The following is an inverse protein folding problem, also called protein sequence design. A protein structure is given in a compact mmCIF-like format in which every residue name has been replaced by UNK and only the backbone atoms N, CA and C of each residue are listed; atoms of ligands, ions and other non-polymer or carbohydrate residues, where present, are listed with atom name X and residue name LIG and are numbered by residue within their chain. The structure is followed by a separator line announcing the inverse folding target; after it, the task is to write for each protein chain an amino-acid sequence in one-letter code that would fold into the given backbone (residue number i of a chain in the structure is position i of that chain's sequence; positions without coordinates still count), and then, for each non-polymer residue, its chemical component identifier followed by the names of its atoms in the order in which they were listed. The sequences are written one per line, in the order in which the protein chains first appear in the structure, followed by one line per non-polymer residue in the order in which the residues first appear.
data_IF_388458266002
#
_entry.id   IF_388458266002
#
_cell.length_a   1.000
_cell.length_b   1.000
_cell.length_c   1.000
_cell.angle_alpha   90.00
_cell.angle_beta   90.00
_cell.angle_gamma   90.00
#
_symmetry.space_group_name_H-M   'P 1'
#
loop_
_entity.id
_entity.type
_entity.pdbx_description
1 polymer ?
#
# COMPACT_ATOMS: atom_id res chain seq x y z
N UNK A 1 -0.14 12.83 -24.65
CA UNK A 1 -0.69 12.52 -23.32
C UNK A 1 -2.18 12.45 -23.81
N UNK A 2 -2.76 11.93 -23.43
CA UNK A 2 -4.87 12.14 -23.50
C UNK A 2 -4.98 13.31 -22.37
N UNK A 3 -5.85 14.03 -22.57
CA UNK A 3 -6.28 14.63 -21.49
C UNK A 3 -7.03 14.12 -20.78
N UNK A 4 -7.50 14.27 -19.80
CA UNK A 4 -8.21 13.97 -19.13
C UNK A 4 -9.46 15.25 -18.39
N UNK A 5 -10.52 15.01 -19.25
CA UNK A 5 -11.87 15.89 -19.19
C UNK A 5 -12.18 15.80 -18.23
N UNK A 6 -12.00 15.26 -16.92
CA UNK A 6 -13.20 15.30 -15.96
C UNK A 6 -13.38 16.57 -15.33
N UNK A 7 -14.85 16.52 -14.76
CA UNK A 7 -14.70 18.30 -14.28
C UNK A 7 -14.14 18.46 -12.95
N UNK A 8 -13.69 19.54 -12.13
CA UNK A 8 -13.22 19.66 -10.70
C UNK A 8 -14.01 19.16 -9.97
N UNK A 9 -15.20 20.04 -9.90
CA UNK A 9 -16.69 19.38 -9.08
C UNK A 9 -17.06 18.18 -8.66
N UNK A 10 -16.68 16.68 -9.87
CA UNK A 10 -16.93 15.81 -9.87
C UNK A 10 -15.80 14.59 -9.36
N UNK A 11 -14.55 15.68 -9.38
CA UNK A 11 -13.30 15.24 -8.48
C UNK A 11 -13.45 15.05 -7.23
N UNK A 12 -13.77 16.27 -6.74
CA UNK A 12 -14.35 16.75 -5.19
C UNK A 12 -15.65 16.27 -4.96
N UNK A 13 -16.78 16.10 -5.59
CA UNK A 13 -17.68 15.15 -4.84
C UNK A 13 -16.88 13.93 -5.01
N UNK A 14 -16.53 13.15 -5.68
CA UNK A 14 -15.73 11.65 -5.66
C UNK A 14 -15.03 11.09 -4.50
N UNK A 15 -14.22 12.57 -4.27
CA UNK A 15 -13.29 12.62 -2.41
C UNK A 15 -14.09 12.13 -1.23
N UNK A 16 -15.07 13.45 -1.33
CA UNK A 16 -16.15 13.21 -0.55
C UNK A 16 -16.79 11.48 0.08
N UNK A 17 -17.02 11.41 -1.46
CA UNK A 17 -17.95 10.02 -0.82
C UNK A 17 -16.93 8.68 -1.08
N UNK A 18 -15.88 9.05 -1.63
CA UNK A 18 -15.03 7.77 -1.37
C UNK A 18 -14.52 7.94 0.43
N UNK A 19 -14.71 9.18 0.91
CA UNK A 19 -14.11 9.40 2.54
C UNK A 19 -15.50 8.92 2.95
N UNK A 20 -16.39 9.26 2.94
CA UNK A 20 -17.61 8.59 3.53
C UNK A 20 -17.92 6.97 3.34
N UNK A 21 -17.63 6.48 2.28
CA UNK A 21 -17.65 5.35 2.20
C UNK A 21 -16.19 4.54 2.52
N UNK A 22 -15.03 5.19 3.10
CA UNK A 22 -13.80 4.80 3.86
C UNK A 22 -14.56 4.51 5.48
N UNK A 23 -15.27 5.39 5.57
CA UNK A 23 -15.50 5.34 7.05
C UNK A 23 -16.89 4.53 7.47
N UNK A 24 -17.87 4.40 6.41
CA UNK A 24 -19.41 3.89 6.69
C UNK A 24 -18.73 2.51 6.37
N UNK A 25 -18.17 1.46 5.70
CA UNK A 25 -18.10 0.79 5.06
C UNK A 25 -16.61 -0.09 5.40
N UNK A 26 -15.57 0.56 4.96
CA UNK A 26 -14.54 0.25 5.20
C UNK A 26 -13.77 0.06 6.75
N UNK A 27 -13.73 1.08 7.11
CA UNK A 27 -13.44 1.58 9.10
C UNK A 27 -13.78 0.44 9.62
N UNK A 28 -14.82 0.24 9.79
CA UNK A 28 -15.53 -1.06 10.73
C UNK A 28 -14.93 -2.63 10.57
N UNK A 29 -14.24 -2.75 9.28
CA UNK A 29 -13.22 -3.75 8.92
C UNK A 29 -12.51 -3.85 9.48
N UNK A 30 -11.40 -3.02 9.93
CA UNK A 30 -10.33 -2.90 10.50
C UNK A 30 -10.19 -2.90 12.48
N UNK A 31 -9.07 -3.49 12.73
CA UNK A 31 -9.36 -3.60 13.85
C UNK A 31 -9.16 -1.50 14.40
N UNK A 32 -7.80 -1.51 13.74
CA UNK A 32 -7.41 0.03 13.79
C UNK A 32 -7.84 0.50 12.62
N UNK A 33 -8.41 1.74 12.13
CA UNK A 33 -7.38 2.48 10.73
C UNK A 33 -7.63 3.83 11.48
N UNK A 34 -5.94 4.49 11.33
CA UNK A 34 -5.54 5.67 11.88
C UNK A 34 -6.70 6.87 11.27
N UNK A 35 -6.02 8.40 11.48
CA UNK A 35 -6.97 9.22 11.33
C UNK A 35 -6.38 9.94 9.83
N UNK A 36 -7.16 10.37 9.14
CA UNK A 36 -7.21 11.08 7.85
C UNK A 36 -6.48 10.01 6.92
N UNK A 37 -7.10 8.75 6.79
CA UNK A 37 -6.52 7.72 5.67
C UNK A 37 -7.27 8.03 4.41
N UNK A 38 -6.26 8.46 2.79
CA UNK A 38 -6.38 8.84 1.82
C UNK A 38 -6.46 7.49 0.94
N UNK A 39 -7.90 7.16 0.73
CA UNK A 39 -8.22 5.45 0.08
C UNK A 39 -8.61 6.04 -1.18
N UNK A 40 -7.75 5.79 -2.54
CA UNK A 40 -8.49 5.83 -3.32
C UNK A 40 -9.62 5.01 -4.47
N UNK A 41 -10.58 5.02 -4.45
CA UNK A 41 -11.24 3.57 -5.13
C UNK A 41 -11.22 2.69 -4.52
N UNK A 42 -11.63 2.94 -3.07
CA UNK A 42 -12.14 2.20 -1.71
C UNK A 42 -13.14 0.84 -1.77
N UNK A 43 -13.55 0.61 -2.72
CA UNK A 43 -14.12 -0.62 -3.54
C UNK A 43 -13.61 -1.19 -3.93
N UNK A 44 -12.56 -1.32 -3.78
CA UNK A 44 -11.18 -2.29 -4.26
C UNK A 44 -10.07 -2.63 -3.20
N UNK A 45 -10.38 -1.64 -1.96
CA UNK A 45 -9.49 -2.33 -1.04
C UNK A 45 -10.24 -3.69 -0.41
N UNK A 46 -9.75 -4.87 -0.16
CA UNK A 46 -10.28 -6.32 -0.11
C UNK A 46 -9.49 -6.25 1.51
N UNK A 47 -10.47 -6.62 2.52
CA UNK A 47 -10.11 -6.90 3.79
C UNK A 47 -10.59 -8.49 4.05
N UNK A 48 -9.97 -9.56 4.58
CA UNK A 48 -10.20 -10.67 4.61
C UNK A 48 -9.91 -10.91 6.15
N UNK A 49 -10.49 -11.77 7.63
CA UNK A 49 -10.30 -12.06 8.81
C UNK A 49 -9.91 -10.72 9.67
N UNK A 50 -9.40 -10.66 10.35
CA UNK A 50 -9.72 -10.24 11.63
C UNK A 50 -8.08 -9.57 11.91
N UNK A 51 -7.35 -8.77 13.00
CA UNK A 51 -6.92 -7.81 13.71
C UNK A 51 -5.77 -7.28 12.57
N UNK A 52 -6.26 -6.71 11.67
CA UNK A 52 -5.95 -6.07 10.45
C UNK A 52 -5.70 -4.37 11.17
N UNK A 53 -4.62 -4.15 11.50
CA UNK A 53 -4.32 -2.57 12.05
C UNK A 53 -3.43 -1.08 11.25
N UNK A 54 -4.04 -0.58 10.87
CA UNK A 54 -3.12 0.78 9.68
C UNK A 54 -3.56 2.18 10.79
N UNK A 55 -1.80 2.61 10.97
CA UNK A 55 -1.78 3.60 10.82
C UNK A 55 -2.39 5.36 10.44
N UNK A 56 -2.11 6.16 11.19
CA UNK A 56 -2.55 7.48 10.58
C UNK A 56 -1.95 7.96 8.98
N UNK A 57 -2.45 8.66 8.31
CA UNK A 57 -2.37 9.45 7.07
C UNK A 57 -1.95 8.25 6.53
N UNK A 58 -2.40 7.28 6.84
CA UNK A 58 -2.58 6.15 5.11
C UNK A 58 -2.76 6.44 3.58
N UNK A 59 -1.90 5.96 2.93
CA UNK A 59 -2.46 6.24 1.76
C UNK A 59 -2.42 4.88 0.65
N UNK A 60 -3.82 4.40 0.16
CA UNK A 60 -4.20 3.50 -0.30
C UNK A 60 -4.48 3.85 -1.48
N UNK A 61 -3.63 3.09 -2.32
CA UNK A 61 -4.30 3.56 -4.33
C UNK A 61 -4.96 2.34 -4.60
N UNK A 62 -6.14 2.04 -5.08
CA UNK A 62 -7.14 1.11 -5.19
C UNK A 62 -7.29 1.24 -6.79
N UNK A 63 -7.11 0.14 -7.31
CA UNK A 63 -7.80 -0.25 -8.95
C UNK A 63 -8.40 -1.17 -9.08
N UNK A 64 -9.81 -0.72 -9.85
CA UNK A 64 -11.01 -1.99 -10.86
C UNK A 64 -10.00 -3.71 -10.74
N UNK A 65 -8.95 -3.37 -12.09
CA UNK A 65 -8.01 -4.53 -12.02
C UNK A 65 -6.91 -4.49 -11.56
N UNK A 66 -6.67 -4.00 -10.35
CA UNK A 66 -5.87 -4.55 -9.79
C UNK A 66 -5.71 -3.93 -7.96
N UNK A 67 -6.48 -4.39 -7.31
CA UNK A 67 -7.04 -4.40 -6.26
C UNK A 67 -5.86 -4.35 -4.72
N UNK A 68 -6.12 -3.84 -4.01
CA UNK A 68 -5.21 -3.86 -2.99
C UNK A 68 -5.99 -5.01 -1.63
N UNK A 69 -4.99 -5.86 -1.35
CA UNK A 69 -5.65 -7.08 -0.52
C UNK A 69 -4.85 -6.98 0.83
N UNK A 70 -5.33 -7.16 1.79
CA UNK A 70 -4.84 -7.41 3.47
C UNK A 70 -6.03 -8.84 3.74
N UNK A 71 -5.26 -9.79 4.15
CA UNK A 71 -5.25 -10.92 4.29
C UNK A 71 -4.38 -11.85 5.92
N UNK A 72 -5.46 -11.77 6.77
CA UNK A 72 -5.57 -12.84 8.01
C UNK A 72 -5.75 -13.60 8.01
N UNK A 73 -5.25 -15.19 7.71
CA UNK A 73 -5.75 -16.62 7.89
C UNK A 73 -4.79 -17.47 9.20
N UNK A 74 -6.02 -17.59 9.92
CA UNK A 74 -4.45 -17.96 11.39
C UNK A 74 -4.17 -19.45 11.10
N UNK A 75 -3.49 -20.08 10.78
CA UNK A 75 -2.57 -20.91 11.37
C UNK A 75 -3.02 -22.23 11.41
N UNK A 76 -3.53 -22.00 12.71
CA UNK A 76 -4.36 -22.77 13.95
C UNK A 76 -5.67 -22.81 14.18
N UNK A 77 -6.38 -23.70 14.09
CA UNK A 77 -8.08 -23.34 14.65
C UNK A 77 -8.51 -22.08 15.69
N UNK A 78 -6.90 -22.09 16.38
CA UNK A 78 -7.21 -21.34 17.80
C UNK A 78 -6.32 -20.14 18.00
N UNK A 79 -5.41 -20.04 16.77
CA UNK A 79 -4.57 -19.22 16.87
C UNK A 79 -5.58 -17.68 15.96
N UNK A 80 -4.52 -16.69 16.38
CA UNK A 80 -4.72 -15.59 15.99
C UNK A 80 -3.73 -15.02 14.62
N UNK A 81 -3.76 -14.66 13.51
CA UNK A 81 -3.36 -13.73 12.53
C UNK A 81 -3.58 -12.06 12.75
N UNK A 82 -2.15 -11.72 13.08
CA UNK A 82 -2.46 -9.93 12.52
C UNK A 82 -1.21 -9.39 11.17
N UNK A 83 -2.25 -8.01 10.99
CA UNK A 83 -1.25 -7.22 9.53
C UNK A 83 -1.43 -5.89 10.39
N UNK A 84 0.13 -5.70 11.15
CA UNK A 84 0.03 -3.85 11.29
C UNK A 84 0.74 -2.96 10.58
N UNK A 85 0.26 -2.03 9.87
CA UNK A 85 0.81 -1.13 9.18
C UNK A 85 0.80 -0.08 10.17
N UNK A 86 1.97 0.73 10.24
CA UNK A 86 2.33 1.67 10.49
C UNK A 86 1.96 3.19 9.84
N UNK A 87 2.47 4.64 10.60
CA UNK A 87 1.87 5.73 10.20
C UNK A 87 2.29 6.10 8.31
N UNK A 88 1.76 6.60 7.96
CA UNK A 88 2.40 7.45 6.56
C UNK A 88 2.64 6.70 5.59
N UNK A 89 2.30 5.06 5.55
CA UNK A 89 2.47 4.09 4.48
C UNK A 89 2.07 4.78 3.27
N UNK A 90 2.37 4.14 2.10
CA UNK A 90 1.78 4.21 0.88
C UNK A 90 1.22 2.50 0.37
N UNK A 91 0.35 1.97 0.35
CA UNK A 91 -0.18 0.81 0.07
C UNK A 91 -0.14 1.14 -1.95
N UNK A 92 0.52 0.78 -3.30
CA UNK A 92 0.15 0.58 -4.51
C UNK A 92 -1.25 -0.13 -5.00
N UNK A 93 -1.44 0.24 -6.05
CA UNK A 93 -2.48 -0.58 -6.75
C UNK A 93 -1.63 -2.36 -6.97
N UNK A 94 -2.46 -3.50 -6.12
CA UNK A 94 -2.24 -4.89 -6.03
C UNK A 94 -1.05 -4.92 -5.18
N UNK A 95 -1.07 -4.64 -4.49
CA UNK A 95 -0.36 -5.00 -3.29
C UNK A 95 -0.80 -5.96 -2.11
N UNK A 96 -0.71 -7.12 -1.94
CA UNK A 96 -1.21 -8.30 -1.32
C UNK A 96 -0.02 -8.76 -0.01
N UNK A 97 -1.07 -8.93 0.74
CA UNK A 97 -0.08 -8.50 2.27
C UNK A 97 -1.13 -9.83 2.87
N UNK A 98 -0.12 -10.81 3.49
CA UNK A 98 -0.90 -12.51 3.42
C UNK A 98 -0.47 -12.68 5.19
N UNK A 99 -0.64 -13.01 5.98
CA UNK A 99 -0.62 -13.21 7.60
C UNK A 99 -1.23 -14.56 8.09
N UNK A 100 -0.84 -15.46 8.16
CA UNK A 100 -0.68 -16.39 8.70
C UNK A 100 -0.17 -16.30 10.62
N UNK A 101 0.34 -15.64 10.79
CA UNK A 101 0.94 -15.53 12.16
C UNK A 101 1.13 -13.98 12.68
N UNK A 102 2.02 -13.44 11.58
CA UNK A 102 2.52 -11.80 12.21
C UNK A 102 3.02 -11.48 11.01
N UNK A 103 2.28 -10.27 10.62
CA UNK A 103 3.53 -9.27 9.76
C UNK A 103 3.13 -7.53 10.19
N UNK A 104 4.39 -7.25 10.17
CA UNK A 104 4.64 -5.78 11.13
C UNK A 104 5.31 -4.79 9.72
N UNK A 105 4.66 -3.81 9.47
CA UNK A 105 4.98 -3.20 8.31
C UNK A 105 5.19 -1.79 9.59
N UNK A 106 6.90 -1.08 10.11
CA UNK A 106 6.92 0.00 10.07
C UNK A 106 6.34 1.56 9.43
N UNK A 107 6.61 2.14 10.30
CA UNK A 107 6.32 4.07 9.67
C UNK A 107 6.56 4.11 8.05
N UNK A 108 6.24 5.21 7.61
CA UNK A 108 7.25 5.84 6.29
C UNK A 108 6.96 4.66 5.11
N UNK A 109 6.81 3.26 5.46
CA UNK A 109 6.92 2.37 4.11
C UNK A 109 6.09 2.49 3.24
N UNK A 110 6.73 2.28 1.79
CA UNK A 110 6.18 2.39 0.20
C UNK A 110 6.36 0.94 -0.18
N UNK A 111 4.49 0.93 -0.54
CA UNK A 111 4.77 -0.29 -1.42
C UNK A 111 4.99 0.08 -3.06
N UNK A 112 5.57 -0.30 -3.97
CA UNK A 112 5.07 0.17 -5.63
C UNK A 112 3.75 -1.25 -6.07
N UNK A 113 3.48 -1.02 -7.05
CA UNK A 113 2.61 -1.80 -7.56
C UNK A 113 3.08 -3.39 -7.80
N UNK A 114 1.82 -3.86 -7.01
CA UNK A 114 2.07 -6.29 -7.13
C UNK A 114 2.74 -6.26 -6.32
N UNK A 115 3.39 -5.15 -5.19
CA UNK A 115 4.36 -6.48 -3.84
C UNK A 115 3.43 -7.57 -3.45
N UNK A 116 3.37 -8.86 -2.89
CA UNK A 116 2.82 -9.45 -2.11
C UNK A 116 4.51 -9.38 -1.40
N UNK A 117 3.22 -9.56 -0.08
CA UNK A 117 4.25 -9.98 1.77
C UNK A 117 3.46 -11.49 2.20
N UNK A 118 4.36 -12.75 2.49
CA UNK A 118 3.66 -13.89 3.44
C UNK A 118 4.83 -13.85 4.76
N UNK A 119 4.04 -13.84 5.24
CA UNK A 119 4.81 -14.99 6.78
C UNK A 119 4.67 -16.47 6.22
N UNK A 120 4.05 -17.13 5.42
CA UNK A 120 3.79 -18.41 5.16
C UNK A 120 3.97 -18.83 3.88
N UNK A 121 4.54 -20.04 4.18
CA UNK A 121 4.80 -21.07 2.79
C UNK A 121 3.64 -21.83 2.33
N UNK A 122 2.12 -21.53 3.33
CA UNK A 122 0.67 -21.92 2.93
C UNK A 122 0.84 -23.43 2.78
N UNK A 123 1.78 -23.95 2.37
CA UNK A 123 1.74 -25.89 2.21
C UNK A 123 2.87 -26.15 2.27
N UNK A 124 3.24 -27.35 3.74
CA UNK A 124 4.67 -27.93 3.39
C UNK A 124 4.94 -28.86 2.35
N UNK A 125 6.58 -28.90 1.91
CA UNK A 125 6.83 -29.21 1.10
C UNK A 125 6.65 -30.89 0.52
N UNK A 126 6.40 -31.82 2.03
CA UNK A 126 6.49 -32.93 1.43
C UNK A 126 5.25 -33.63 1.83
N UNK A 127 3.86 -32.71 2.79
CA UNK A 127 2.67 -33.08 2.93
C UNK A 127 2.17 -31.59 2.83
N UNK A 128 1.76 -31.68 1.61
CA UNK A 128 0.67 -30.17 0.95
C UNK A 128 -0.91 -30.45 1.33
N UNK A 129 -1.11 -31.28 2.21
CA UNK A 129 -2.36 -31.20 3.06
C UNK A 129 -2.52 -30.83 4.34
N UNK A 130 -1.22 -30.69 4.83
CA UNK A 130 -1.24 -29.67 6.61
C UNK A 130 -0.87 -28.08 5.82
N UNK A 131 -1.98 -27.63 5.90
CA UNK A 131 -1.51 -25.86 5.67
C UNK A 131 -1.24 -25.62 6.99
N UNK A 132 -0.66 -24.66 6.69
CA UNK A 132 0.15 -23.73 7.72
C UNK A 132 0.85 -24.20 9.05
N UNK A 133 1.80 -25.13 8.62
CA UNK A 133 2.68 -25.36 9.85
C UNK A 133 4.32 -24.88 9.33
N UNK A 134 4.11 -24.05 8.46
CA UNK A 134 5.34 -23.23 8.01
C UNK A 134 5.11 -22.14 7.97
N UNK A 135 5.19 -21.20 9.29
CA UNK A 135 4.65 -19.62 9.30
C UNK A 135 6.46 -19.00 9.95
N UNK A 136 6.53 -17.93 9.81
CA UNK A 136 7.26 -17.22 10.26
C UNK A 136 7.27 -15.12 10.57
N UNK A 137 7.18 -14.76 11.23
CA UNK A 137 6.98 -13.57 11.15
C UNK A 137 7.80 -12.80 10.42
N UNK A 138 6.95 -11.33 9.46
CA UNK A 138 7.60 -10.70 8.66
C UNK A 138 7.89 -9.52 9.54
N UNK A 139 8.80 -8.56 9.45
CA UNK A 139 8.97 -7.41 9.64
C UNK A 139 9.57 -6.56 8.70
N UNK A 140 9.00 -5.19 8.34
CA UNK A 140 9.54 -4.28 7.39
C UNK A 140 10.06 -3.24 8.26
N UNK A 141 10.58 -2.67 8.95
CA UNK A 141 11.17 -1.69 9.77
C UNK A 141 10.71 0.00 9.40
N UNK A 142 10.77 1.14 9.70
CA UNK A 142 10.94 2.13 9.20
C UNK A 142 10.63 2.72 8.03
N UNK A 143 10.10 3.62 7.37
CA UNK A 143 11.23 3.57 5.81
C UNK A 143 11.45 2.56 5.21
N UNK A 144 11.15 1.34 4.96
CA UNK A 144 11.47 0.23 3.79
C UNK A 144 10.66 0.94 2.73
N UNK A 145 11.31 0.96 1.18
CA UNK A 145 10.34 0.87 -0.08
C UNK A 145 10.83 -0.33 -0.70
N UNK A 146 9.37 -0.73 -1.64
CA UNK A 146 9.54 -2.15 -1.93
C UNK A 146 9.03 -1.36 -3.27
N UNK A 147 10.15 -1.98 -4.27
CA UNK A 147 10.24 -1.63 -5.54
C UNK A 147 8.96 -2.48 -6.10
N UNK A 148 8.38 -2.09 -7.19
CA UNK A 148 7.09 -3.04 -7.86
C UNK A 148 7.13 -4.44 -7.89
N UNK A 149 6.43 -5.19 -7.86
CA UNK A 149 6.42 -6.70 -8.07
C UNK A 149 7.46 -7.23 -7.02
N UNK A 150 7.95 -6.91 -6.24
CA UNK A 150 8.83 -7.07 -4.87
C UNK A 150 7.87 -8.43 -4.06
N UNK A 151 8.69 -9.82 -4.42
CA UNK A 151 7.90 -10.69 -3.11
C UNK A 151 8.94 -10.51 -2.10
N UNK A 152 8.30 -10.58 -0.47
CA UNK A 152 9.24 -11.11 0.68
C UNK A 152 8.56 -12.44 1.13
N UNK A 153 9.30 -13.11 1.25
CA UNK A 153 9.33 -14.45 1.98
C UNK A 153 9.12 -14.09 3.77
N UNK A 154 8.60 -15.81 4.03
CA UNK A 154 8.46 -15.69 5.70
C UNK A 154 9.29 -15.50 6.31
N UNK A 155 9.61 -15.23 7.89
CA UNK A 155 10.85 -15.27 8.51
C UNK A 155 11.51 -13.74 8.31
N UNK A 156 11.17 -13.26 7.04
CA UNK A 156 12.56 -11.71 6.63
C UNK A 156 12.03 -10.66 7.37
N UNK A 157 13.43 -9.98 8.23
CA UNK A 157 13.23 -8.81 8.40
C UNK A 157 13.91 -7.93 7.34
N UNK A 158 13.15 -6.11 7.05
CA UNK A 158 14.06 -5.64 6.53
C UNK A 158 14.28 -4.53 7.32
N UNK A 159 15.42 -4.02 7.21
CA UNK A 159 16.30 -3.04 8.24
C UNK A 159 16.07 -1.58 7.43
N UNK A 160 15.44 -0.62 8.27
CA UNK A 160 15.44 0.47 8.34
C UNK A 160 15.61 1.47 7.00
N UNK A 161 15.16 2.04 6.40
CA UNK A 161 15.57 3.09 5.34
C UNK A 161 15.72 2.21 4.12
N UNK A 162 15.71 0.90 4.28
CA UNK A 162 16.16 0.10 2.81
C UNK A 162 15.82 -0.04 1.82
N UNK A 163 15.88 -0.10 0.69
CA UNK A 163 14.80 -0.42 -0.56
C UNK A 163 15.09 -1.65 -1.27
N UNK A 164 13.98 -2.52 -1.68
CA UNK A 164 14.28 -3.34 -2.54
C UNK A 164 13.55 -3.17 -4.23
N UNK A 165 14.74 -3.52 -4.92
CA UNK A 165 14.77 -3.39 -6.17
C UNK A 165 13.40 -4.04 -6.73
N UNK A 166 12.64 -3.32 -8.16
CA UNK A 166 11.37 -4.20 -8.67
C UNK A 166 11.89 -5.36 -8.89
N UNK A 167 10.72 -6.23 -9.05
CA UNK A 167 10.99 -8.10 -9.66
C UNK A 167 11.67 -8.80 -8.34
N UNK A 168 12.23 -8.31 -7.40
CA UNK A 168 13.20 -8.96 -6.32
C UNK A 168 12.51 -10.31 -5.18
N UNK A 169 13.21 -11.00 -5.19
CA UNK A 169 12.35 -11.64 -4.14
C UNK A 169 13.66 -11.74 -2.82
N UNK A 170 13.21 -11.54 -2.03
CA UNK A 170 14.01 -11.51 -0.46
C UNK A 170 13.22 -12.53 0.20
N UNK A 171 14.59 -13.87 0.24
CA UNK A 171 13.98 -14.81 1.31
C UNK A 171 14.98 -15.17 2.29
N UNK A 172 15.52 -13.28 2.63
CA UNK A 172 16.32 -13.33 4.26
C UNK A 172 16.84 -12.29 4.37
N UNK A 173 17.13 -11.83 5.60
CA UNK A 173 17.04 -10.39 5.93
C UNK A 173 17.93 -9.60 5.48
N UNK A 174 17.51 -8.07 5.20
CA UNK A 174 18.09 -7.45 4.24
C UNK A 174 18.74 -6.17 5.34
N UNK A 175 19.51 -5.97 5.54
CA UNK A 175 20.04 -5.41 6.66
C UNK A 175 19.52 -3.45 6.87
N UNK A 176 19.95 -2.38 7.27
CA UNK A 176 19.18 -1.29 7.34
C UNK A 176 20.02 -0.33 6.46
N UNK A 177 19.55 0.65 6.08
CA UNK A 177 19.97 1.39 4.85
C UNK A 177 20.87 1.02 3.97
N UNK A 178 20.32 0.02 3.46
CA UNK A 178 21.06 -0.28 1.92
C UNK A 178 19.74 -0.63 0.76
N UNK A 179 20.44 -0.50 -0.57
CA UNK A 179 19.69 -0.98 -1.62
C UNK A 179 19.91 -2.47 -1.78
N UNK A 180 18.44 -3.55 -1.79
CA UNK A 180 18.99 -4.85 -2.33
C UNK A 180 18.02 -5.02 -3.35
N UNK A 181 18.25 -6.05 -4.47
CA UNK A 181 17.71 -6.52 -5.55
C UNK A 181 18.09 -8.20 -6.13
N UNK A 182 17.24 -8.32 -6.75
CA UNK A 182 17.69 -9.87 -7.71
C UNK A 182 16.48 -10.71 -7.18
N UNK A 183 16.75 -12.04 -7.31
CA UNK A 183 15.95 -13.40 -6.94
C UNK A 183 17.24 -14.26 -6.67
N UNK A 184 17.19 -14.51 -5.74
CA UNK A 184 16.71 -14.02 -4.15
C UNK A 184 18.07 -12.79 -3.98
N UNK A 185 16.87 -11.86 -3.46
CA UNK A 185 17.40 -10.72 -3.52
C UNK A 185 19.24 -10.66 -2.57
N UNK A 186 19.88 -9.68 -3.08
CA UNK A 186 21.21 -9.19 -2.50
C UNK A 186 21.45 -7.99 -2.34
N UNK A 187 22.36 -7.31 -1.63
CA UNK A 187 22.80 -6.32 -1.54
C UNK A 187 23.67 -5.19 -2.35
N UNK A 188 22.85 -4.60 -3.18
CA UNK A 188 24.04 -4.11 -4.25
C UNK A 188 24.58 -2.77 -3.60
N UNK A 189 24.09 -1.85 -2.64
CA UNK A 189 24.08 -1.01 -2.59
C UNK A 189 24.05 -0.11 -1.18
N UNK A 190 25.20 0.73 -0.42
CA UNK A 190 25.03 0.86 0.67
C UNK A 190 24.18 2.46 0.75
N UNK A 191 23.57 2.72 1.67
CA UNK A 191 23.06 4.32 1.54
C UNK A 191 23.64 4.56 2.65
N UNK A 192 24.44 6.19 2.40
CA UNK A 192 25.20 7.46 3.84
C UNK A 192 24.44 7.22 4.84
N UNK A 193 24.23 6.68 6.10
CA UNK A 193 23.44 7.35 6.91
C UNK A 193 23.46 8.40 7.55
N UNK A 194 24.74 9.17 7.04
CA UNK A 194 25.14 10.65 7.38
C UNK A 194 24.38 11.26 6.65
N UNK A 195 23.79 11.07 5.36
CA UNK A 195 23.04 12.09 4.44
C UNK A 195 22.04 12.10 4.65
N UNK A 196 21.14 13.15 5.28
CA UNK A 196 19.92 13.79 5.42
C UNK A 196 18.45 13.36 4.33
N UNK A 197 17.99 12.63 5.43
CA UNK A 197 16.85 11.48 4.71
C UNK A 197 15.23 12.14 5.07
N UNK A 198 14.67 12.50 4.07
CA UNK A 198 13.30 13.29 3.74
C UNK A 198 12.30 11.71 4.20
N UNK A 199 11.40 11.40 5.21
CA UNK A 199 10.62 10.59 4.99
C UNK A 199 9.09 10.74 4.65
N UNK A 200 8.50 10.17 4.40
CA UNK A 200 6.71 10.81 4.11
C UNK A 200 6.74 11.41 4.72
N UNK A 201 5.86 11.18 6.16
CA UNK A 201 6.03 11.92 7.40
C UNK A 201 5.85 13.95 7.13
N UNK A 202 6.84 13.93 6.74
CA UNK A 202 7.13 15.47 6.35
C UNK A 202 6.17 16.02 5.88
N UNK A 203 5.81 15.21 4.59
CA UNK A 203 4.32 15.48 3.83
C UNK A 203 2.94 15.91 4.82
N UNK A 204 2.90 15.49 5.70
CA UNK A 204 1.90 15.92 6.22
C UNK A 204 2.42 16.62 8.15
N UNK A 205 3.07 16.99 8.25
CA UNK A 205 3.60 17.91 9.21
C UNK A 205 2.65 19.02 9.52
N UNK A 206 2.31 19.65 8.25
CA UNK A 206 1.50 20.71 8.24
C UNK A 206 -0.14 19.56 7.15
N UNK A 207 -1.00 18.62 7.95
CA UNK A 207 -1.61 18.27 7.07
C UNK A 207 -2.73 18.79 6.62
N UNK A 208 -3.41 20.21 7.10
CA UNK A 208 -4.03 20.93 6.80
C UNK A 208 -4.13 21.65 5.01
N UNK A 209 -2.73 21.87 5.49
CA UNK A 209 -1.84 23.09 4.05
C UNK A 209 -1.63 22.40 3.30
N UNK A 210 -1.54 20.69 3.14
CA UNK A 210 -0.81 19.51 2.42
C UNK A 210 -2.26 19.38 1.92
N UNK A 211 -3.53 18.84 2.74
CA UNK A 211 -4.64 18.68 1.76
C UNK A 211 -5.40 20.02 1.05
N UNK A 212 -4.94 21.13 1.20
CA UNK A 212 -5.00 22.23 0.72
C UNK A 212 -4.53 22.40 -0.68
N UNK A 213 -3.31 22.09 -0.80
CA UNK A 213 -2.44 21.80 -1.88
C UNK A 213 -2.76 20.85 -2.48
N UNK A 214 -3.28 19.66 -2.16
CA UNK A 214 -3.68 18.48 -2.73
C UNK A 214 -5.18 19.17 -3.84
N UNK A 215 -5.82 20.40 -3.00
CA UNK A 215 -6.91 21.15 -3.60
C UNK A 215 -6.89 21.62 -4.75
N UNK A 216 -5.79 22.72 -4.06
CA UNK A 216 -5.18 23.48 -5.60
C UNK A 216 -4.73 23.01 -6.63
N UNK A 217 -3.92 22.07 -6.48
CA UNK A 217 -3.56 21.21 -7.82
C UNK A 217 -4.55 20.75 -8.38
N UNK A 218 -5.57 20.08 -7.58
CA UNK A 218 -7.22 19.63 -8.64
C UNK A 218 -7.56 20.95 -8.87
N UNK A 219 -7.43 21.99 -8.54
CA UNK A 219 -8.35 22.93 -9.02
C UNK A 219 -7.53 23.74 -10.21
N UNK A 220 -6.20 23.67 -10.36
CA UNK A 220 -5.45 24.19 -11.27
C UNK A 220 -5.57 23.27 -12.41
N UNK A 221 -5.40 22.05 -12.35
CA UNK A 221 -5.74 20.85 -13.23
C UNK A 221 -7.09 20.49 -13.72
N UNK A 222 -7.69 20.28 -13.00
CA UNK A 222 -9.47 20.46 -13.72
C UNK A 222 -10.40 21.55 -13.56
N UNK A 223 -9.67 22.44 -13.57
CA UNK A 223 -11.35 24.13 -13.09
C UNK A 223 -11.20 24.41 -15.08
N UNK A 224 -10.42 24.31 -15.84
CA UNK A 224 -10.39 23.97 -17.06
C UNK A 224 -11.60 23.48 -17.92
N UNK A 225 -11.86 22.32 -17.26
CA UNK A 225 -12.70 21.10 -17.89
C UNK A 225 -14.14 21.40 -17.45
N UNK A 226 -15.05 20.95 -19.00
CA UNK A 226 -16.55 21.65 -18.81
C UNK A 226 -16.98 19.80 -18.77
N UNK A 227 -18.46 19.84 -18.43
CA UNK A 227 -19.36 18.93 -18.48
C UNK A 227 -19.48 18.62 -19.69
N UNK A 228 -20.17 18.84 -20.43
CA UNK A 228 -20.55 18.74 -21.91
C UNK A 228 -19.31 17.98 -22.54
N UNK A 229 -17.97 18.46 -22.40
CA UNK A 229 -16.62 18.07 -22.94
C UNK A 229 -15.86 16.63 -22.50
N UNK A 230 -16.66 16.58 -20.79
CA UNK A 230 -16.30 15.34 -20.35
C UNK A 230 -16.63 14.39 -20.79
N UNK A 231 -18.50 14.76 -20.95
CA UNK A 231 -19.38 13.81 -20.95
C UNK A 231 -19.31 13.10 -22.59
N UNK A 232 -19.02 14.06 -23.64
CA UNK A 232 -19.02 13.29 -24.73
C UNK A 232 -17.57 12.70 -24.70
N UNK A 233 -16.76 12.87 -24.07
CA UNK A 233 -15.02 12.24 -24.27
C UNK A 233 -15.42 10.67 -23.73
N UNK A 234 -16.53 10.71 -22.94
CA UNK A 234 -17.30 9.25 -22.50
C UNK A 234 -18.15 8.33 -23.39
N UNK A 235 -19.06 9.18 -24.29
CA UNK A 235 -20.10 8.69 -24.92
C UNK A 235 -19.42 8.65 -26.75
N UNK A 236 -18.94 9.79 -26.77
CA UNK A 236 -18.34 10.03 -28.28
C UNK A 236 -16.32 10.37 -28.73
N UNK A 237 -15.98 9.62 -28.10
CA UNK A 237 -14.26 10.19 -27.51
C UNK A 237 -13.56 10.36 -28.70
N UNK A 238 -13.08 11.03 -29.19
CA UNK A 238 -11.99 11.84 -30.51
C UNK A 238 -10.76 11.61 -30.55
N UNK A 239 -10.09 12.40 -31.14
CA UNK A 239 -8.06 12.01 -31.44
C UNK A 239 -7.75 12.99 -30.30
N UNK A 240 -8.43 13.94 -29.97
CA UNK A 240 -7.99 14.99 -29.12
C UNK A 240 -8.28 14.74 -27.65
N UNK A 241 -8.99 13.34 -27.30
CA UNK A 241 -9.31 13.25 -25.78
C UNK A 241 -7.80 12.45 -25.51
#
# INVERSE_FOLDING_TARGET
MRSNHQPYFLRKWMRRTNSAYVEHFIRPQFTRLGKLPQVQKPRHLVLCGDHISIGDHAHINCANDNKVRLTTWPANNNGSASITVGDYCLLSPGTRISAAEQITIGNNCMFAANCYVSDSDWHGIYNRTRCFRCTAPVTLANNVWLGERVIVGKGVSIGENSVIGAGSVVTRDIPANVVAAGSPARVIKQIDPKRRMLKRELIFRDSDNHLQQLEDLDRYTFSANRWGRWLRSIVAPTRED
#
